data_IF_197279972863
#
_entry.id   IF_197279972863
#
_cell.length_a   1.000
_cell.length_b   1.000
_cell.length_c   1.000
_cell.angle_alpha   90.00
_cell.angle_beta   90.00
_cell.angle_gamma   90.00
#
_symmetry.space_group_name_H-M   'P 1'
#
loop_
_entity.id
_entity.type
_entity.pdbx_description
1 polymer ?
#
# COMPACT_ATOMS: atom_id res chain seq x y z
N UNK A 1 23.16 -19.98 -9.64
CA UNK A 1 23.26 -18.89 -8.58
C UNK A 1 21.74 -17.57 -9.58
N UNK A 2 20.67 -17.62 -8.48
CA UNK A 2 20.52 -16.03 -8.85
C UNK A 2 20.79 -14.55 -8.35
N UNK A 3 21.01 -13.81 -9.63
CA UNK A 3 21.55 -12.97 -9.31
C UNK A 3 20.26 -12.05 -8.98
N UNK A 4 20.62 -10.76 -8.39
CA UNK A 4 19.48 -9.90 -8.02
C UNK A 4 19.67 -8.52 -8.57
N UNK A 5 19.53 -7.64 -9.38
CA UNK A 5 20.14 -6.01 -9.71
C UNK A 5 19.47 -4.96 -8.05
N UNK A 6 18.78 -5.24 -7.50
CA UNK A 6 18.02 -4.54 -6.52
C UNK A 6 17.82 -5.36 -5.22
N UNK A 7 17.51 -5.46 -4.06
CA UNK A 7 18.04 -5.67 -2.94
C UNK A 7 16.67 -4.25 -1.71
N UNK A 8 15.12 -4.91 -1.68
CA UNK A 8 14.34 -3.98 -1.95
C UNK A 8 14.16 -4.58 -0.30
N UNK A 9 14.15 -3.75 1.06
CA UNK A 9 13.61 -4.00 2.31
C UNK A 9 12.64 -3.59 2.55
N UNK A 10 11.89 -4.07 3.16
CA UNK A 10 9.92 -3.64 3.24
C UNK A 10 9.41 -3.78 2.06
N UNK A 11 7.85 -4.62 2.40
CA UNK A 11 7.58 -4.91 1.13
C UNK A 11 6.13 -3.73 1.68
N UNK A 12 6.42 -2.40 1.69
CA UNK A 12 4.95 -1.81 1.48
C UNK A 12 4.38 -1.15 0.21
N UNK A 13 4.25 0.02 0.09
CA UNK A 13 3.69 0.61 -1.12
C UNK A 13 5.24 1.27 -2.01
N UNK A 14 6.01 1.42 -1.31
CA UNK A 14 7.10 2.34 -2.10
C UNK A 14 7.66 1.22 -2.43
N UNK A 15 8.18 0.43 -1.84
CA UNK A 15 8.98 -0.77 -2.15
C UNK A 15 8.25 -1.66 -3.43
N UNK A 16 6.99 -2.20 -3.50
CA UNK A 16 6.31 -2.68 -4.55
C UNK A 16 6.16 -1.87 -5.39
N UNK A 17 6.24 -0.77 -5.51
CA UNK A 17 6.13 0.65 -6.50
C UNK A 17 7.46 0.13 -6.87
N UNK A 18 8.52 0.86 -6.72
CA UNK A 18 9.71 0.34 -7.22
C UNK A 18 10.17 -0.93 -7.88
N UNK A 19 9.63 -2.15 -7.11
CA UNK A 19 9.94 -3.66 -7.73
C UNK A 19 9.50 -3.21 -9.11
N UNK A 20 8.04 -3.05 -9.09
CA UNK A 20 7.09 -3.14 -9.99
C UNK A 20 7.68 -2.71 -11.46
N UNK A 21 8.38 -1.17 -11.15
CA UNK A 21 8.73 -0.19 -12.23
C UNK A 21 10.14 -1.24 -12.59
N UNK A 22 11.11 -1.53 -11.67
CA UNK A 22 11.89 -2.41 -12.06
C UNK A 22 12.08 -3.55 -12.74
N UNK A 23 10.88 -4.27 -12.45
CA UNK A 23 11.17 -5.46 -13.43
C UNK A 23 10.15 -4.85 -14.40
N UNK A 24 9.43 -3.69 -14.72
CA UNK A 24 9.62 -3.19 -16.40
C UNK A 24 10.59 -3.21 -16.72
N UNK A 25 11.39 -2.48 -16.39
CA UNK A 25 12.77 -2.30 -16.94
C UNK A 25 14.10 -3.30 -17.38
N UNK A 26 13.22 -4.51 -16.62
CA UNK A 26 13.93 -5.95 -16.62
C UNK A 26 14.83 -6.10 -15.71
N UNK A 27 15.00 -5.79 -14.72
CA UNK A 27 15.69 -5.53 -13.60
C UNK A 27 14.98 -6.59 -12.67
N UNK A 28 15.73 -7.81 -12.03
CA UNK A 28 15.72 -8.61 -10.76
C UNK A 28 15.66 -8.17 -9.74
N UNK A 29 14.33 -7.62 -8.77
CA UNK A 29 14.27 -7.64 -7.11
C UNK A 29 14.22 -8.68 -6.21
N UNK A 30 15.01 -8.79 -4.95
CA UNK A 30 14.75 -9.20 -3.69
C UNK A 30 14.15 -8.81 -2.98
N UNK A 31 13.07 -9.05 -2.70
CA UNK A 31 12.25 -8.09 -1.95
C UNK A 31 12.01 -9.02 0.11
N UNK A 32 12.67 -8.23 0.85
CA UNK A 32 12.32 -8.53 2.58
C UNK A 32 11.95 -7.68 2.92
N UNK A 33 10.70 -8.33 3.68
CA UNK A 33 10.24 -7.40 5.46
C UNK A 33 10.28 -8.64 6.26
N UNK A 34 10.13 -8.15 7.59
CA UNK A 34 10.26 -8.49 8.84
C UNK A 34 9.23 -8.74 9.42
N UNK A 35 7.75 -8.39 8.49
CA UNK A 35 6.31 -8.17 9.10
C UNK A 35 5.75 -9.68 8.46
N UNK A 36 4.62 -9.85 8.85
CA UNK A 36 4.48 -11.63 8.57
C UNK A 36 3.06 -11.42 6.91
N UNK A 37 3.22 -9.91 6.52
CA UNK A 37 3.13 -9.78 5.77
C UNK A 37 2.77 -8.26 4.36
N UNK A 38 2.64 -8.76 3.44
CA UNK A 38 2.91 -7.40 2.24
C UNK A 38 2.56 -6.31 2.74
N UNK A 39 2.37 -5.56 1.85
CA UNK A 39 1.54 -3.67 1.97
C UNK A 39 2.11 -2.92 3.35
N UNK A 40 2.77 -3.25 4.06
CA UNK A 40 3.06 -2.46 5.36
C UNK A 40 1.93 -1.58 5.82
N UNK A 41 1.88 -0.32 6.12
CA UNK A 41 1.15 -0.07 6.71
C UNK A 41 -0.06 0.46 6.49
N UNK A 42 -0.15 0.01 4.60
CA UNK A 42 -1.37 0.18 4.31
C UNK A 42 -2.22 -1.10 4.72
N UNK A 43 -1.83 -1.86 4.81
CA UNK A 43 -2.52 -3.31 5.20
C UNK A 43 -3.74 -3.31 5.80
N UNK A 44 -4.42 -3.94 5.20
CA UNK A 44 -6.01 -4.18 5.13
C UNK A 44 -6.49 -5.30 5.56
N UNK A 45 -6.88 -6.08 6.67
CA UNK A 45 -7.29 -7.60 6.92
C UNK A 45 -8.76 -7.71 7.25
N UNK A 46 -9.57 -8.52 6.74
CA UNK A 46 -10.71 -8.60 6.81
C UNK A 46 -11.36 -9.43 8.24
N UNK A 47 -11.61 -8.82 9.23
CA UNK A 47 -12.13 -9.52 10.26
C UNK A 47 -13.55 -9.48 11.12
N UNK A 48 -14.09 -10.67 11.14
CA UNK A 48 -15.84 -10.39 11.21
C UNK A 48 -16.26 -10.11 10.69
N UNK A 49 -16.14 -10.56 8.93
CA UNK A 49 -16.63 -9.31 7.69
C UNK A 49 -16.63 -7.79 7.59
N UNK A 50 -15.25 -7.04 8.40
CA UNK A 50 -15.07 -5.75 8.57
C UNK A 50 -13.71 -6.00 7.87
N UNK A 51 -13.85 -4.60 7.01
CA UNK A 51 -11.91 -4.67 7.01
C UNK A 51 -11.42 -3.47 8.04
N UNK A 52 -10.44 -3.90 8.30
CA UNK A 52 -9.40 -3.56 9.21
C UNK A 52 -8.12 -3.20 8.78
N UNK A 53 -7.97 -1.64 8.82
CA UNK A 53 -6.43 -0.85 8.81
C UNK A 53 -6.15 -1.17 10.07
N UNK A 54 -4.74 -2.12 10.28
CA UNK A 54 -4.61 -2.52 11.27
C UNK A 54 -3.19 -1.18 12.00
N UNK A 55 -2.50 -0.47 10.67
CA UNK A 55 -1.95 0.35 11.58
C UNK A 55 -2.80 1.55 11.13
N UNK A 56 -3.49 1.99 11.20
CA UNK A 56 -4.42 3.45 10.85
C UNK A 56 -4.76 3.50 9.76
N UNK A 57 -5.99 4.63 9.40
CA UNK A 57 -6.62 4.17 8.38
C UNK A 57 -6.05 5.28 7.47
N UNK A 58 -5.58 4.66 6.04
CA UNK A 58 -5.02 4.82 5.22
C UNK A 58 -6.13 4.99 3.64
N UNK A 59 -6.49 6.31 3.16
CA UNK A 59 -7.23 6.79 1.96
C UNK A 59 -6.69 7.34 1.34
N UNK A 60 -6.38 6.24 -0.29
CA UNK A 60 -6.08 7.13 -1.28
C UNK A 60 -6.41 8.03 -1.67
N UNK A 61 -5.78 9.50 -1.76
CA UNK A 61 -5.95 10.54 -2.49
C UNK A 61 -5.30 11.44 -2.97
N UNK A 62 -5.42 11.95 -4.29
CA UNK A 62 -4.58 12.47 -5.26
C UNK A 62 -5.91 13.33 -6.27
N UNK A 63 -4.61 14.41 -6.45
CA UNK A 63 -5.31 15.13 -7.81
C UNK A 63 -4.49 14.93 -9.16
N UNK A 64 -3.07 14.34 -9.22
CA UNK A 64 -2.72 13.52 -9.85
C UNK A 64 -3.23 12.83 -11.34
N UNK A 65 -3.57 13.15 -12.33
CA UNK A 65 -4.17 12.01 -13.39
C UNK A 65 -3.00 10.85 -13.38
N UNK A 66 -2.06 11.20 -13.33
CA UNK A 66 -1.01 10.25 -13.74
C UNK A 66 -1.03 9.06 -12.70
N UNK A 67 -1.06 9.63 -11.82
CA UNK A 67 -0.68 8.83 -10.13
C UNK A 67 -2.39 8.04 -10.45
N UNK A 68 -3.60 8.57 -10.80
CA UNK A 68 -4.58 8.03 -10.60
C UNK A 68 -4.57 6.93 -11.61
N UNK A 69 -4.36 7.40 -13.18
CA UNK A 69 -4.26 5.99 -13.90
C UNK A 69 -3.11 5.19 -13.65
N UNK A 70 -2.14 5.49 -12.50
CA UNK A 70 -1.26 4.47 -12.47
C UNK A 70 -1.98 3.04 -11.50
N UNK A 71 -2.30 3.87 -10.81
CA UNK A 71 -3.05 2.94 -9.37
C UNK A 71 -4.40 2.03 -9.69
N UNK A 72 -5.06 2.82 -10.73
CA UNK A 72 -6.29 1.81 -11.11
C UNK A 72 -5.56 0.77 -12.21
N UNK A 73 -4.75 0.81 -13.05
CA UNK A 73 -4.12 -0.19 -13.18
C UNK A 73 -4.16 -1.61 -12.11
N UNK A 74 -4.17 -1.68 -10.90
CA UNK A 74 -3.78 -2.85 -10.04
C UNK A 74 -5.16 -3.16 -9.05
N UNK A 75 -6.42 -1.94 -8.99
CA UNK A 75 -7.46 -2.00 -7.78
C UNK A 75 -8.32 -1.19 -8.46
N UNK A 76 -9.42 -1.01 -8.26
CA UNK A 76 -10.66 -0.47 -8.41
C UNK A 76 -10.74 0.20 -6.88
N UNK A 77 -10.93 1.83 -7.11
CA UNK A 77 -11.55 2.36 -6.33
C UNK A 77 -12.75 2.78 -5.99
N UNK A 78 -13.50 2.63 -4.56
CA UNK A 78 -14.73 2.64 -4.33
C UNK A 78 -15.23 4.09 -3.85
N UNK A 79 -14.04 5.06 -3.96
CA UNK A 79 -14.90 5.96 -3.82
C UNK A 79 -15.24 6.50 -2.50
N UNK A 80 -14.72 6.21 -1.89
CA UNK A 80 -15.05 6.19 -0.14
C UNK A 80 -14.76 7.79 0.67
N UNK A 81 -15.49 7.70 1.40
CA UNK A 81 -15.53 9.29 1.88
C UNK A 81 -15.25 9.04 3.48
N UNK A 82 -14.09 9.61 3.62
CA UNK A 82 -13.34 9.44 5.05
C UNK A 82 -14.24 10.76 5.73
N UNK A 83 -14.80 10.13 7.13
CA UNK A 83 -15.44 11.18 7.94
C UNK A 83 -15.11 10.46 9.42
N UNK A 84 -14.12 10.68 9.97
CA UNK A 84 -13.71 9.72 11.45
C UNK A 84 -14.57 10.58 12.01
N UNK A 85 -14.95 10.16 13.17
CA UNK A 85 -15.07 10.30 14.32
C UNK A 85 -14.76 10.06 16.22
N UNK A 86 -14.18 11.02 16.50
CA UNK A 86 -13.67 10.68 17.60
C UNK A 86 -14.17 10.49 18.87
N UNK A 87 -14.41 9.07 19.86
CA UNK A 87 -15.05 9.14 21.21
C UNK A 87 -14.25 9.39 22.29
N UNK A 88 -14.85 9.67 23.61
CA UNK A 88 -14.38 10.20 24.97
C UNK A 88 -13.66 10.86 24.70
N UNK A 89 -13.26 11.76 23.73
CA UNK A 89 -12.32 13.31 23.61
C UNK A 89 -13.34 14.59 22.85
N UNK A 90 -12.83 15.56 23.90
CA UNK A 90 -13.39 16.95 23.53
C UNK A 90 -13.12 17.20 22.17
N UNK A 91 -14.01 17.82 21.33
CA UNK A 91 -13.00 17.69 20.28
C UNK A 91 -13.62 19.83 20.55
N UNK A 92 -12.45 20.38 20.10
CA UNK A 92 -11.90 21.74 20.48
C UNK A 92 -12.07 22.39 18.75
#
# INVERSE_FOLDING_TARGET
MKQYDYLIVGAGLYGAVFAHEAKKAGKRCLVLDKRGHIAGNIYTEPVEGINVHRYGAHIFHTNNKAVWQYVNQFAEFNRYTNSPVEIGRAHV
#
